data_IF_917870651540
#
_entry.id   IF_917870651540
#
_cell.length_a   1.000
_cell.length_b   1.000
_cell.length_c   1.000
_cell.angle_alpha   90.00
_cell.angle_beta   90.00
_cell.angle_gamma   90.00
#
_symmetry.space_group_name_H-M   'P 1'
#
loop_
_entity.id
_entity.type
_entity.pdbx_description
1 polymer ?
#
# COMPACT_ATOMS: atom_id res chain seq x y z
N UNK A 1 -70.59 -15.66 -73.83
CA UNK A 1 -71.73 -14.63 -73.60
C UNK A 1 -70.65 -13.29 -72.82
N UNK A 2 -71.12 -11.86 -73.57
CA UNK A 2 -70.68 -11.55 -74.97
C UNK A 2 -69.56 -10.36 -74.72
N UNK A 3 -69.28 -9.93 -76.52
CA UNK A 3 -68.95 -8.92 -76.90
C UNK A 3 -67.58 -8.14 -76.19
N UNK A 4 -66.23 -8.09 -77.63
CA UNK A 4 -66.70 -6.85 -78.19
C UNK A 4 -66.91 -5.49 -77.56
N UNK A 5 -66.01 -3.94 -77.88
CA UNK A 5 -64.86 -4.24 -79.11
C UNK A 5 -64.11 -2.88 -78.75
N UNK A 6 -63.20 -2.96 -79.21
CA UNK A 6 -62.79 -1.48 -80.52
C UNK A 6 -62.85 -0.08 -79.79
N UNK A 7 -62.37 0.88 -79.91
CA UNK A 7 -61.27 1.22 -81.05
C UNK A 7 -60.14 2.07 -81.42
N UNK A 8 -58.86 2.38 -81.73
CA UNK A 8 -58.20 3.32 -82.26
C UNK A 8 -58.50 4.34 -82.08
N UNK A 9 -57.36 5.34 -82.34
CA UNK A 9 -57.61 6.69 -82.22
C UNK A 9 -55.61 7.40 -81.53
N UNK A 10 -54.95 7.07 -82.59
CA UNK A 10 -54.27 8.31 -83.17
C UNK A 10 -53.76 9.02 -82.34
N UNK A 11 -52.29 9.19 -82.40
CA UNK A 11 -51.14 9.98 -83.25
C UNK A 11 -51.32 11.45 -82.48
N UNK A 12 -50.10 11.73 -82.14
CA UNK A 12 -48.95 13.04 -82.25
C UNK A 12 -49.11 13.54 -81.06
N UNK A 13 -48.06 13.93 -80.24
CA UNK A 13 -47.61 15.26 -79.62
C UNK A 13 -48.18 16.45 -80.23
N UNK A 14 -48.62 17.24 -79.34
CA UNK A 14 -48.15 19.13 -79.50
C UNK A 14 -47.55 19.30 -77.70
N UNK A 15 -46.85 19.66 -77.11
CA UNK A 15 -46.53 20.91 -76.72
C UNK A 15 -47.16 21.88 -75.53
N UNK A 16 -47.02 21.76 -74.49
CA UNK A 16 -46.49 22.87 -73.39
C UNK A 16 -47.60 23.79 -72.05
N UNK A 17 -47.08 23.72 -71.30
CA UNK A 17 -47.61 24.44 -70.37
C UNK A 17 -49.06 24.64 -69.88
N UNK A 18 -49.20 24.69 -68.18
CA UNK A 18 -49.42 25.00 -67.68
C UNK A 18 -49.62 24.07 -66.40
N UNK A 19 -48.89 25.23 -65.06
CA UNK A 19 -48.58 25.28 -63.39
C UNK A 19 -49.80 24.72 -62.61
N UNK A 20 -49.05 23.54 -61.66
CA UNK A 20 -49.82 23.55 -60.31
C UNK A 20 -50.14 22.92 -59.42
N UNK A 21 -49.72 21.86 -58.59
CA UNK A 21 -50.12 22.19 -56.96
C UNK A 21 -51.64 20.89 -56.41
N UNK A 22 -50.77 20.10 -56.46
CA UNK A 22 -50.94 19.83 -55.17
C UNK A 22 -50.72 18.14 -54.24
N UNK A 23 -49.58 18.03 -53.06
CA UNK A 23 -50.00 17.19 -52.25
C UNK A 23 -49.59 15.57 -52.41
N UNK A 24 -48.59 15.21 -51.94
CA UNK A 24 -48.34 13.72 -51.64
C UNK A 24 -47.85 13.59 -50.32
N UNK A 25 -48.58 13.25 -49.41
CA UNK A 25 -48.77 12.52 -47.94
C UNK A 25 -47.22 12.26 -46.88
N UNK A 26 -47.60 13.02 -46.37
CA UNK A 26 -46.63 13.07 -44.64
C UNK A 26 -46.94 11.48 -44.26
N UNK A 27 -45.75 10.55 -43.89
CA UNK A 27 -45.40 9.62 -43.25
C UNK A 27 -44.83 9.71 -41.84
N UNK A 28 -45.40 9.32 -41.09
CA UNK A 28 -45.08 9.25 -39.31
C UNK A 28 -44.07 8.86 -38.76
N UNK A 29 -43.55 9.51 -37.99
CA UNK A 29 -42.18 9.63 -37.54
C UNK A 29 -41.11 8.56 -37.49
N UNK A 30 -40.29 8.53 -37.75
CA UNK A 30 -39.16 7.47 -37.68
C UNK A 30 -38.21 8.13 -36.83
N UNK A 31 -37.45 8.24 -35.68
CA UNK A 31 -36.44 8.91 -34.78
C UNK A 31 -35.52 9.37 -35.42
N UNK A 32 -35.62 10.61 -36.40
CA UNK A 32 -34.24 10.86 -36.68
C UNK A 32 -34.52 12.41 -36.73
N UNK A 33 -33.04 12.20 -36.26
CA UNK A 33 -32.92 13.99 -35.42
C UNK A 33 -32.25 14.78 -37.02
N UNK A 34 -33.41 15.21 -37.87
CA UNK A 34 -33.63 16.10 -38.92
C UNK A 34 -33.18 17.47 -38.86
N UNK A 35 -32.17 17.46 -38.78
CA UNK A 35 -31.78 19.56 -38.94
C UNK A 35 -32.61 19.82 -40.63
N UNK A 36 -34.42 20.12 -40.60
CA UNK A 36 -34.67 20.69 -41.96
C UNK A 36 -34.31 22.25 -41.97
N UNK A 37 -32.57 22.59 -42.60
CA UNK A 37 -32.34 23.41 -43.18
C UNK A 37 -32.91 23.91 -44.54
N UNK A 38 -34.64 23.91 -44.47
CA UNK A 38 -35.12 24.17 -45.45
C UNK A 38 -35.59 25.93 -45.31
N UNK A 39 -35.11 26.98 -45.86
CA UNK A 39 -35.79 28.38 -46.11
C UNK A 39 -37.24 28.14 -46.74
N UNK A 40 -38.25 28.22 -45.67
CA UNK A 40 -39.93 28.26 -45.87
C UNK A 40 -39.72 29.98 -45.27
N UNK A 41 -41.02 30.82 -46.18
CA UNK A 41 -41.74 31.70 -45.79
C UNK A 41 -42.64 31.67 -44.75
N UNK A 42 -42.97 33.10 -43.95
CA UNK A 42 -43.42 32.89 -43.17
C UNK A 42 -44.69 31.79 -42.78
N UNK A 43 -45.06 30.91 -41.42
CA UNK A 43 -46.08 31.48 -40.43
C UNK A 43 -46.02 30.82 -38.96
N UNK A 44 -45.91 31.63 -38.26
CA UNK A 44 -46.05 31.22 -37.20
C UNK A 44 -46.10 30.02 -35.87
N UNK A 45 -44.93 29.49 -36.50
CA UNK A 45 -43.96 28.19 -35.83
C UNK A 45 -43.13 28.68 -34.74
N UNK A 46 -42.51 28.39 -34.05
CA UNK A 46 -41.50 28.97 -33.26
C UNK A 46 -39.89 28.51 -33.40
N UNK A 47 -39.46 29.23 -34.38
CA UNK A 47 -38.29 29.07 -34.48
C UNK A 47 -37.25 28.47 -33.82
N UNK A 48 -37.03 27.23 -33.99
CA UNK A 48 -35.58 26.59 -33.26
C UNK A 48 -34.86 26.11 -34.21
N UNK A 49 -34.51 26.85 -35.44
CA UNK A 49 -33.59 26.20 -36.60
C UNK A 49 -32.42 27.05 -36.77
N UNK A 50 -31.83 27.43 -36.09
CA UNK A 50 -30.89 28.31 -36.38
C UNK A 50 -29.65 28.02 -35.18
N UNK A 51 -29.43 27.18 -34.09
CA UNK A 51 -28.84 27.31 -33.08
C UNK A 51 -29.19 25.60 -32.85
N UNK A 52 -29.72 25.00 -33.34
CA UNK A 52 -30.11 23.24 -32.61
C UNK A 52 -29.17 22.54 -33.70
N UNK A 53 -28.57 21.92 -32.70
CA UNK A 53 -27.75 20.76 -33.60
C UNK A 53 -27.69 18.78 -32.83
N UNK A 54 -27.40 18.18 -33.59
CA UNK A 54 -27.77 16.68 -33.50
C UNK A 54 -26.83 16.20 -32.37
N UNK A 55 -27.72 15.57 -31.37
CA UNK A 55 -26.32 14.69 -30.12
C UNK A 55 -27.17 13.22 -30.19
N UNK A 56 -26.44 12.30 -31.09
CA UNK A 56 -26.99 11.28 -31.01
C UNK A 56 -28.53 11.42 -32.20
N UNK A 57 -29.45 10.81 -31.37
CA UNK A 57 -31.00 11.21 -32.05
C UNK A 57 -31.89 12.24 -31.40
N UNK A 58 -31.33 12.65 -30.31
CA UNK A 58 -31.53 14.04 -30.00
C UNK A 58 -31.17 15.48 -30.32
N UNK A 59 -32.29 16.41 -30.74
CA UNK A 59 -31.87 17.95 -31.04
C UNK A 59 -31.53 18.22 -29.65
N UNK A 60 -30.28 19.27 -30.11
CA UNK A 60 -29.69 20.26 -28.43
C UNK A 60 -29.46 21.65 -29.34
N UNK A 61 -29.66 22.70 -28.45
CA UNK A 61 -29.33 24.07 -28.30
C UNK A 61 -27.86 24.22 -28.22
N UNK A 62 -27.10 24.77 -28.94
CA UNK A 62 -25.33 24.57 -28.90
C UNK A 62 -25.36 25.81 -28.36
N UNK A 63 -26.10 26.57 -27.66
CA UNK A 63 -25.93 28.09 -27.17
C UNK A 63 -25.81 28.12 -25.90
N UNK A 64 -26.96 26.80 -25.12
CA UNK A 64 -27.43 26.91 -24.04
C UNK A 64 -26.97 25.38 -23.53
N UNK A 65 -26.62 24.52 -24.59
CA UNK A 65 -26.52 22.76 -23.95
C UNK A 65 -25.37 22.69 -24.79
N UNK A 66 -24.86 21.25 -24.27
CA UNK A 66 -23.23 20.78 -24.87
C UNK A 66 -23.72 19.03 -25.03
N UNK A 67 -23.20 18.30 -25.97
CA UNK A 67 -22.96 17.22 -26.04
C UNK A 67 -21.95 16.30 -26.28
N UNK A 68 -21.80 15.63 -25.11
CA UNK A 68 -20.66 14.74 -25.02
C UNK A 68 -21.28 13.00 -25.09
N UNK A 69 -20.51 12.66 -26.23
CA UNK A 69 -20.52 11.45 -26.51
C UNK A 69 -22.62 10.75 -26.66
N UNK A 70 -22.72 11.66 -27.28
CA UNK A 70 -24.62 10.98 -27.94
C UNK A 70 -25.81 11.59 -26.02
N UNK A 71 -24.83 12.02 -25.32
CA UNK A 71 -25.61 12.74 -24.07
C UNK A 71 -25.44 13.79 -24.01
N UNK A 72 -26.97 14.64 -24.13
CA UNK A 72 -27.06 16.27 -24.12
C UNK A 72 -26.99 16.95 -22.54
N UNK A 73 -26.67 17.92 -22.00
CA UNK A 73 -26.45 18.90 -20.85
C UNK A 73 -26.71 19.97 -20.96
N UNK A 74 -26.94 20.95 -20.21
CA UNK A 74 -27.26 22.04 -20.07
C UNK A 74 -25.97 22.85 -19.69
N UNK A 75 -26.32 23.54 -20.65
CA UNK A 75 -24.65 24.41 -20.73
C UNK A 75 -24.53 25.44 -19.41
N UNK A 76 -22.88 24.91 -18.99
CA UNK A 76 -22.71 25.97 -17.66
C UNK A 76 -21.14 26.31 -18.32
N UNK A 77 -20.60 27.60 -17.87
CA UNK A 77 -19.79 28.32 -18.25
C UNK A 77 -18.57 26.86 -17.60
N UNK A 78 -17.33 27.03 -18.03
CA UNK A 78 -16.28 26.17 -17.45
C UNK A 78 -16.70 24.36 -17.18
N UNK A 79 -17.23 24.28 -18.26
CA UNK A 79 -17.88 22.64 -18.43
C UNK A 79 -17.52 22.10 -19.72
N UNK A 80 -16.51 21.26 -19.72
CA UNK A 80 -15.90 20.32 -21.37
C UNK A 80 -16.24 19.05 -20.94
N UNK A 81 -16.29 18.61 -22.02
CA UNK A 81 -16.91 16.76 -22.42
C UNK A 81 -15.12 16.16 -21.91
N UNK A 82 -15.38 15.23 -20.87
CA UNK A 82 -14.29 14.18 -20.69
C UNK A 82 -15.61 12.72 -21.40
N UNK A 83 -15.02 12.30 -22.20
CA UNK A 83 -16.02 11.22 -22.66
C UNK A 83 -17.02 11.00 -22.39
N UNK A 84 -18.00 10.40 -22.31
CA UNK A 84 -19.90 10.55 -22.58
C UNK A 84 -19.99 11.88 -20.71
N UNK A 85 -18.93 11.75 -20.14
CA UNK A 85 -19.71 12.85 -19.33
C UNK A 85 -18.84 14.24 -19.19
N UNK A 86 -19.76 15.46 -18.43
CA UNK A 86 -18.93 16.51 -18.43
C UNK A 86 -17.98 16.78 -17.00
N UNK A 87 -17.37 17.79 -17.45
CA UNK A 87 -16.41 17.74 -16.43
C UNK A 87 -15.71 19.43 -16.20
N UNK A 88 -15.48 19.62 -14.88
CA UNK A 88 -15.54 21.23 -14.50
C UNK A 88 -13.68 21.74 -14.83
N UNK A 89 -13.78 22.17 -15.83
CA UNK A 89 -12.57 22.66 -16.49
C UNK A 89 -11.24 23.44 -15.17
N UNK A 90 -12.16 24.28 -14.22
CA UNK A 90 -11.36 24.68 -13.36
C UNK A 90 -10.97 23.92 -12.26
N UNK A 91 -12.11 22.75 -11.97
CA UNK A 91 -11.22 22.25 -10.48
C UNK A 91 -10.71 20.26 -11.07
N UNK A 92 -11.26 20.15 -12.16
CA UNK A 92 -10.87 18.63 -12.79
C UNK A 92 -10.28 18.76 -13.59
N UNK A 93 -9.86 17.12 -14.21
CA UNK A 93 -9.23 17.37 -15.18
C UNK A 93 -9.49 15.99 -16.46
N UNK A 94 -9.22 15.88 -17.34
CA UNK A 94 -10.08 14.55 -18.05
C UNK A 94 -8.61 13.95 -18.90
N UNK A 95 -7.89 13.12 -18.16
CA UNK A 95 -6.96 12.14 -18.45
C UNK A 95 -7.83 10.84 -19.51
N UNK A 96 -7.54 10.49 -20.40
CA UNK A 96 -7.97 8.82 -20.57
C UNK A 96 -9.68 8.66 -20.96
N UNK A 97 -10.63 10.18 -21.47
CA UNK A 97 -11.80 10.23 -20.94
C UNK A 97 -12.50 9.46 -19.42
N UNK A 98 -11.65 10.17 -18.45
CA UNK A 98 -11.91 10.28 -17.34
C UNK A 98 -11.86 11.20 -16.57
N UNK A 99 -12.94 12.17 -16.02
CA UNK A 99 -12.85 13.31 -15.11
C UNK A 99 -12.41 12.45 -13.71
N UNK A 100 -11.21 14.19 -12.70
CA UNK A 100 -10.52 13.72 -11.87
C UNK A 100 -10.57 15.05 -11.70
N UNK A 101 -10.11 15.40 -10.13
CA UNK A 101 -10.62 16.41 -9.23
C UNK A 101 -9.11 16.69 -8.99
N UNK A 102 -8.49 18.16 -9.46
CA UNK A 102 -6.95 18.73 -9.91
C UNK A 102 -6.55 18.09 -9.04
N UNK A 103 -6.85 18.19 -7.49
CA UNK A 103 -6.30 17.86 -6.48
C UNK A 103 -5.79 16.52 -6.14
N UNK A 104 -6.60 15.59 -6.67
CA UNK A 104 -6.46 14.13 -6.28
C UNK A 104 -5.44 13.57 -7.46
N UNK A 105 -5.27 14.31 -8.45
CA UNK A 105 -4.11 13.76 -9.72
C UNK A 105 -2.70 14.30 -9.43
N UNK A 106 -1.95 12.89 -9.47
CA UNK A 106 -0.41 13.11 -9.07
C UNK A 106 0.06 12.23 -10.21
N UNK A 107 1.24 12.66 -10.50
CA UNK A 107 2.13 11.98 -11.35
C UNK A 107 3.03 11.17 -11.06
N UNK A 108 2.97 10.10 -11.59
CA UNK A 108 4.05 9.06 -11.05
C UNK A 108 4.96 8.58 -12.58
N UNK A 109 6.32 8.75 -12.36
CA UNK A 109 6.61 8.22 -13.56
C UNK A 109 6.63 9.36 -14.89
N UNK A 110 5.72 8.53 -15.79
CA UNK A 110 4.94 9.18 -16.94
C UNK A 110 3.84 9.32 -17.05
N UNK A 111 3.02 8.71 -16.06
CA UNK A 111 1.41 8.49 -15.91
C UNK A 111 1.00 8.76 -14.92
N UNK A 112 -0.38 9.63 -14.80
CA UNK A 112 -1.19 10.54 -14.32
C UNK A 112 -1.61 9.26 -13.17
N UNK A 113 -2.18 9.53 -11.93
CA UNK A 113 -3.00 8.73 -11.06
C UNK A 113 -3.78 9.40 -10.02
N UNK A 114 -4.89 8.66 -9.32
CA UNK A 114 -5.54 9.50 -8.63
C UNK A 114 -4.85 9.25 -6.86
N UNK A 115 -4.94 10.12 -6.77
CA UNK A 115 -3.85 9.72 -5.06
C UNK A 115 -5.05 9.26 -3.88
N UNK A 116 -6.32 9.10 -4.28
CA UNK A 116 -7.47 8.92 -3.27
C UNK A 116 -7.76 7.09 -3.52
N UNK A 117 -6.86 6.42 -4.51
CA UNK A 117 -6.85 5.34 -4.88
C UNK A 117 -5.66 4.40 -5.32
N UNK A 118 -4.52 5.39 -5.73
CA UNK A 118 -3.37 4.47 -5.86
C UNK A 118 -2.68 5.79 -5.06
N UNK A 119 -1.15 4.79 -5.07
CA UNK A 119 -0.15 5.85 -4.66
C UNK A 119 1.30 5.36 -5.98
N UNK A 120 2.09 6.62 -5.37
CA UNK A 120 3.35 6.33 -6.45
C UNK A 120 4.77 5.31 -5.41
N UNK A 121 5.50 4.68 -6.13
CA UNK A 121 6.45 4.27 -5.04
C UNK A 121 7.71 3.58 -6.35
N UNK A 122 8.37 4.51 -6.52
CA UNK A 122 9.14 4.64 -6.96
C UNK A 122 8.79 4.83 -8.83
N UNK A 123 8.77 4.34 -9.45
CA UNK A 123 7.89 4.33 -10.93
C UNK A 123 6.91 3.24 -11.48
N UNK A 124 6.00 3.28 -10.23
CA UNK A 124 5.26 2.23 -9.95
C UNK A 124 3.62 2.91 -9.53
N UNK A 125 2.81 2.36 -9.51
CA UNK A 125 1.43 2.86 -8.72
C UNK A 125 0.94 1.69 -8.45
N UNK A 126 0.59 1.69 -6.76
CA UNK A 126 0.00 0.63 -5.42
C UNK A 126 -1.29 1.32 -5.53
N UNK A 127 -1.89 0.05 -4.75
CA UNK A 127 -3.70 0.67 -4.58
C UNK A 127 -3.15 1.18 -3.40
N UNK A 128 -4.26 2.59 -2.53
CA UNK A 128 -3.79 2.72 -1.04
C UNK A 128 -4.21 1.77 -0.25
N UNK A 129 -3.39 1.11 0.57
CA UNK A 129 -3.82 -0.14 1.37
C UNK A 129 -3.01 0.43 2.62
N UNK A 130 -3.01 0.12 3.62
CA UNK A 130 -2.63 0.39 5.19
C UNK A 130 -1.59 -0.02 5.31
N UNK A 131 -1.70 -1.15 4.48
CA UNK A 131 0.28 -2.43 4.64
C UNK A 131 1.06 -2.51 3.60
N UNK A 132 0.31 -1.30 2.80
CA UNK A 132 1.29 -1.20 1.70
C UNK A 132 2.54 0.04 2.00
N UNK A 133 3.71 -0.40 2.06
CA UNK A 133 4.78 1.11 2.11
C UNK A 133 5.55 1.25 1.27
N UNK A 134 6.08 2.36 1.51
CA UNK A 134 7.57 2.95 0.33
C UNK A 134 8.59 2.51 1.21
N UNK A 135 9.65 1.91 0.60
CA UNK A 135 11.09 1.49 1.41
C UNK A 135 12.00 2.26 0.04
N UNK A 136 12.41 3.49 -0.30
CA UNK A 136 12.66 4.32 -1.00
C UNK A 136 11.84 4.11 -2.51
N UNK A 137 12.77 2.85 -3.53
CA UNK A 137 11.73 2.62 -4.66
C UNK A 137 10.67 1.31 -4.59
N UNK A 138 10.88 0.59 -3.36
CA UNK A 138 10.42 -0.91 -3.49
C UNK A 138 8.99 -0.66 -2.77
N UNK A 139 8.33 -1.10 -2.76
CA UNK A 139 7.43 -1.55 -1.93
C UNK A 139 7.02 -2.92 -0.92
N UNK A 140 6.68 -2.76 0.24
CA UNK A 140 6.63 -3.69 1.22
C UNK A 140 5.93 -3.72 1.86
N UNK A 141 4.59 -5.29 2.74
CA UNK A 141 3.88 -5.51 3.22
C UNK A 141 4.52 -4.96 4.55
N UNK A 142 4.12 -3.92 5.73
CA UNK A 142 3.96 -3.33 6.84
C UNK A 142 3.93 -4.58 7.81
N UNK A 143 2.81 -5.32 7.65
CA UNK A 143 2.47 -6.83 8.01
C UNK A 143 3.59 -8.04 8.21
N UNK A 144 4.73 -7.88 7.18
CA UNK A 144 5.79 -8.80 7.07
C UNK A 144 6.77 -8.27 7.76
N UNK A 145 7.24 -7.37 6.84
CA UNK A 145 8.48 -6.24 6.46
C UNK A 145 8.86 -4.80 7.36
N UNK A 146 9.43 -4.41 7.85
CA UNK A 146 9.84 -2.73 7.95
C UNK A 146 11.17 -2.41 6.84
N UNK A 147 11.14 -0.72 6.81
CA UNK A 147 12.09 -0.39 6.17
C UNK A 147 13.18 -0.03 6.83
N UNK A 148 14.16 -0.11 7.31
CA UNK A 148 15.69 0.31 7.72
C UNK A 148 16.49 0.70 6.58
N UNK A 149 16.72 2.38 6.69
CA UNK A 149 17.58 2.80 6.37
C UNK A 149 17.58 2.48 4.81
N UNK A 150 16.24 2.75 4.04
CA UNK A 150 15.90 2.18 2.37
C UNK A 150 16.20 0.38 2.56
N UNK A 151 16.63 -0.07 3.05
CA UNK A 151 16.13 -1.32 2.99
C UNK A 151 15.11 -2.53 3.58
N UNK A 152 14.24 -3.08 2.80
CA UNK A 152 13.24 -4.10 3.47
C UNK A 152 13.81 -5.15 4.40
N UNK A 153 13.40 -5.33 5.41
CA UNK A 153 13.76 -6.29 6.95
C UNK A 153 12.68 -6.88 7.16
N UNK A 154 12.78 -8.27 7.59
CA UNK A 154 11.89 -8.58 8.26
C UNK A 154 11.33 -7.68 9.67
N UNK A 155 9.84 -8.17 10.26
CA UNK A 155 9.38 -7.30 11.42
C UNK A 155 10.32 -7.59 12.73
N UNK A 156 10.89 -9.04 12.92
CA UNK A 156 12.23 -8.92 13.87
C UNK A 156 13.28 -8.39 13.37
N UNK A 157 14.01 -7.76 12.87
CA UNK A 157 15.12 -7.03 12.29
C UNK A 157 14.77 -5.44 13.24
N UNK A 158 15.65 -5.11 14.02
CA UNK A 158 15.87 -3.76 14.22
C UNK A 158 17.19 -3.17 14.36
N UNK A 159 17.01 -2.07 14.20
CA UNK A 159 17.98 -1.05 13.87
C UNK A 159 18.80 -1.30 15.37
N UNK A 160 20.62 -1.26 14.80
CA UNK A 160 21.97 -1.55 15.85
C UNK A 160 22.77 -0.47 15.33
N UNK A 161 22.67 0.87 15.52
CA UNK A 161 23.70 1.53 14.61
C UNK A 161 23.50 1.52 13.42
N UNK A 162 24.43 1.78 12.53
CA UNK A 162 24.24 1.69 11.29
C UNK A 162 24.49 0.17 10.85
N UNK A 163 24.06 -0.50 11.36
CA UNK A 163 23.51 -2.10 11.35
C UNK A 163 22.13 -2.73 11.42
N UNK A 164 21.47 -3.63 10.87
CA UNK A 164 20.39 -4.28 11.15
C UNK A 164 20.63 -5.86 12.13
N UNK A 165 19.64 -5.95 12.61
CA UNK A 165 19.72 -6.73 13.85
C UNK A 165 18.77 -8.24 14.49
N UNK A 166 18.94 -8.99 14.38
CA UNK A 166 18.37 -10.27 14.36
C UNK A 166 17.95 -10.06 16.88
N UNK A 167 16.96 -9.37 16.90
CA UNK A 167 16.95 -9.74 18.76
C UNK A 167 16.49 -10.71 19.18
N UNK A 168 16.10 -11.61 18.19
CA UNK A 168 15.74 -13.14 18.74
C UNK A 168 17.12 -14.04 19.03
N UNK A 169 18.55 -13.96 18.66
CA UNK A 169 19.38 -14.48 18.59
C UNK A 169 20.95 -12.99 19.05
N UNK A 170 20.54 -11.67 18.73
CA UNK A 170 21.73 -10.78 18.70
C UNK A 170 21.02 -9.52 20.06
N UNK A 171 21.77 -9.05 20.39
CA UNK A 171 21.94 -7.52 21.28
C UNK A 171 22.60 -6.38 20.17
N UNK A 172 22.27 -5.77 20.38
CA UNK A 172 22.85 -4.48 20.47
C UNK A 172 23.63 -3.64 21.31
N UNK A 173 24.97 -4.06 21.04
CA UNK A 173 25.93 -3.60 22.01
C UNK A 173 26.67 -2.39 21.66
N UNK A 174 27.15 -1.54 22.75
CA UNK A 174 27.97 -0.01 22.82
C UNK A 174 29.43 -0.51 22.74
N UNK A 175 30.05 -0.04 21.80
CA UNK A 175 31.60 -0.56 22.13
C UNK A 175 32.22 0.81 22.95
N UNK A 176 31.91 1.45 23.57
CA UNK A 176 31.99 2.41 24.72
C UNK A 176 32.98 3.54 23.71
N UNK A 177 32.54 3.85 22.67
CA UNK A 177 33.04 5.14 21.37
C UNK A 177 31.62 5.63 21.18
N UNK A 178 30.68 5.10 21.50
CA UNK A 178 29.16 6.12 21.25
C UNK A 178 28.33 5.49 19.66
N UNK A 179 29.03 4.03 19.62
CA UNK A 179 29.15 3.30 18.34
C UNK A 179 28.66 1.95 19.02
N UNK A 180 27.22 1.09 18.45
CA UNK A 180 26.77 -0.08 18.03
C UNK A 180 26.90 -0.38 17.50
N UNK A 181 26.75 -1.60 17.44
CA UNK A 181 27.05 -3.01 16.48
C UNK A 181 26.38 -4.14 17.10
N UNK A 182 25.48 -5.23 16.20
CA UNK A 182 25.12 -6.11 16.75
C UNK A 182 25.98 -7.44 17.36
N UNK A 183 25.61 -7.69 18.11
CA UNK A 183 26.78 -9.15 18.86
C UNK A 183 25.73 -10.29 18.95
N UNK A 184 26.26 -11.43 18.61
CA UNK A 184 25.46 -12.73 18.30
C UNK A 184 25.64 -13.32 20.13
N UNK A 185 24.04 -13.47 20.87
CA UNK A 185 23.86 -13.83 21.98
C UNK A 185 24.68 -15.12 22.11
N UNK A 186 25.60 -15.31 23.09
CA UNK A 186 26.19 -16.69 23.39
C UNK A 186 25.27 -17.92 23.62
N UNK A 187 24.57 -17.11 24.97
CA UNK A 187 23.07 -18.19 25.20
C UNK A 187 22.03 -17.48 25.03
N UNK A 188 20.79 -18.45 24.95
CA UNK A 188 19.54 -17.56 24.17
C UNK A 188 19.01 -16.64 25.49
N UNK A 189 19.53 -16.51 26.61
CA UNK A 189 18.77 -16.01 27.96
C UNK A 189 19.75 -14.90 28.03
N UNK A 190 20.74 -14.15 27.19
CA UNK A 190 21.20 -13.44 27.17
C UNK A 190 20.69 -12.03 27.07
N UNK A 191 20.49 -11.07 27.82
CA UNK A 191 19.95 -9.73 27.53
C UNK A 191 20.97 -8.59 27.89
N UNK A 192 22.38 -8.67 28.11
CA UNK A 192 23.34 -7.91 27.92
C UNK A 192 24.43 -8.01 27.59
N UNK A 193 25.28 -6.82 27.39
CA UNK A 193 26.35 -6.69 26.34
C UNK A 193 27.55 -6.47 27.73
N UNK A 194 29.03 -7.15 27.87
CA UNK A 194 30.23 -6.80 28.62
C UNK A 194 31.07 -5.83 28.06
N UNK A 195 30.80 -4.62 28.36
CA UNK A 195 31.96 -3.91 27.55
C UNK A 195 33.39 -3.87 28.26
N UNK A 196 33.97 -4.75 29.01
CA UNK A 196 35.25 -5.45 29.49
C UNK A 196 36.04 -5.99 28.41
N UNK A 197 34.96 -7.28 27.59
CA UNK A 197 35.26 -8.45 27.04
C UNK A 197 34.82 -8.51 26.16
N UNK A 198 33.77 -7.70 25.38
CA UNK A 198 32.57 -8.18 24.33
C UNK A 198 31.57 -8.84 24.27
N UNK A 199 31.66 -9.81 25.56
CA UNK A 199 30.78 -10.95 25.46
C UNK A 199 29.19 -11.10 26.10
N UNK A 200 28.22 -11.27 25.49
CA UNK A 200 27.20 -11.11 26.21
C UNK A 200 26.70 -11.89 27.25
N UNK A 201 25.62 -11.68 28.11
CA UNK A 201 25.37 -12.57 29.35
C UNK A 201 23.95 -12.26 29.99
N UNK A 202 24.04 -13.37 30.44
CA UNK A 202 22.37 -12.91 31.04
C UNK A 202 22.89 -11.97 32.58
N UNK A 203 22.02 -11.06 32.44
CA UNK A 203 21.92 -9.97 33.78
C UNK A 203 21.44 -10.65 35.17
N UNK A 204 20.71 -11.34 34.84
CA UNK A 204 20.29 -12.25 36.18
C UNK A 204 21.28 -13.36 36.99
N UNK A 205 22.28 -13.97 36.05
CA UNK A 205 23.37 -14.46 36.66
C UNK A 205 24.77 -14.54 36.43
N UNK A 206 25.00 -13.18 35.47
CA UNK A 206 26.14 -12.86 35.53
C UNK A 206 26.19 -11.12 35.86
N UNK A 207 27.34 -10.50 35.90
CA UNK A 207 27.78 -9.65 35.66
C UNK A 207 28.84 -9.05 35.24
N UNK A 208 29.08 -7.40 34.16
CA UNK A 208 30.33 -7.29 34.09
C UNK A 208 31.39 -6.47 34.92
N UNK A 209 32.34 -7.45 35.44
CA UNK A 209 33.44 -7.55 35.97
C UNK A 209 34.73 -6.40 35.67
N UNK A 210 35.78 -6.25 36.33
CA UNK A 210 37.02 -5.77 35.17
C UNK A 210 37.77 -6.28 34.79
N UNK A 211 37.41 -7.77 34.50
CA UNK A 211 38.15 -9.02 33.92
C UNK A 211 36.89 -9.75 32.46
N UNK A 212 35.85 -9.03 33.11
CA UNK A 212 35.11 -9.67 31.70
C UNK A 212 33.64 -9.93 32.86
N UNK A 213 32.82 -10.94 31.57
CA UNK A 213 31.61 -11.48 32.35
C UNK A 213 32.07 -12.30 33.68
N UNK A 214 31.66 -12.45 34.45
CA UNK A 214 31.46 -12.65 35.90
C UNK A 214 30.09 -13.22 36.66
N UNK A 215 30.53 -14.41 36.77
CA UNK A 215 28.81 -14.48 37.63
C UNK A 215 28.63 -14.23 38.89
N UNK A 216 27.06 -13.61 38.99
CA UNK A 216 26.76 -12.90 40.15
C UNK A 216 26.92 -14.00 41.36
N UNK A 217 27.54 -13.73 42.06
CA UNK A 217 27.70 -14.33 43.70
C UNK A 217 26.53 -14.07 44.16
N UNK A 218 25.49 -14.53 43.97
CA UNK A 218 23.92 -13.82 44.29
C UNK A 218 23.22 -14.02 45.64
N UNK A 219 24.72 -15.46 46.44
CA UNK A 219 24.95 -16.04 47.91
C UNK A 219 26.06 -16.06 47.89
N UNK A 220 27.35 -14.76 48.58
CA UNK A 220 28.29 -15.14 49.39
C UNK A 220 27.28 -15.91 50.95
N UNK A 221 26.89 -16.65 51.01
CA UNK A 221 26.75 -17.39 52.16
C UNK A 221 27.75 -17.70 53.37
N UNK A 222 27.60 -17.96 54.20
CA UNK A 222 29.18 -18.54 55.70
C UNK A 222 29.23 -19.73 55.51
N UNK A 223 30.31 -20.68 55.85
CA UNK A 223 30.51 -21.45 56.36
C UNK A 223 31.13 -21.19 57.46
N UNK A 224 30.60 -21.31 58.85
CA UNK A 224 31.38 -21.03 59.72
C UNK A 224 31.53 -19.53 59.90
N UNK A 225 33.12 -19.55 59.69
CA UNK A 225 33.46 -18.25 59.23
C UNK A 225 34.14 -17.47 58.03
N UNK A 226 33.89 -18.65 56.86
CA UNK A 226 34.59 -18.27 55.67
C UNK A 226 33.42 -18.14 54.87
N UNK A 227 33.44 -17.11 53.79
CA UNK A 227 32.36 -17.10 52.59
C UNK A 227 32.45 -17.98 51.69
N UNK A 228 31.53 -18.37 51.14
CA UNK A 228 31.47 -20.15 50.31
C UNK A 228 30.46 -19.23 49.25
N UNK A 229 30.64 -20.00 47.88
CA UNK A 229 29.72 -20.14 46.85
C UNK A 229 28.79 -20.76 47.18
N UNK A 230 27.53 -21.05 47.64
CA UNK A 230 26.60 -22.21 47.67
C UNK A 230 25.76 -23.02 46.39
N UNK A 231 26.52 -22.77 45.58
CA UNK A 231 25.78 -22.88 43.74
C UNK A 231 26.98 -24.43 43.34
N UNK A 232 28.45 -23.38 43.73
CA UNK A 232 29.52 -24.48 43.39
C UNK A 232 30.23 -24.98 44.32
N UNK A 233 30.11 -24.75 46.03
CA UNK A 233 30.79 -25.37 46.89
C UNK A 233 30.37 -25.94 47.75
N UNK A 234 30.38 -26.71 48.75
CA UNK A 234 29.16 -27.33 50.13
C UNK A 234 30.25 -26.78 51.29
N UNK A 235 29.45 -26.79 52.22
CA UNK A 235 29.83 -26.42 53.69
C UNK A 235 29.29 -27.14 54.34
N UNK A 236 30.71 -27.96 55.27
CA UNK A 236 30.43 -28.95 55.55
C UNK A 236 31.40 -28.98 56.93
N UNK A 237 30.46 -29.20 58.30
CA UNK A 237 31.21 -29.21 59.70
C UNK A 237 32.05 -27.89 60.01
N UNK A 238 31.74 -26.63 59.16
CA UNK A 238 32.07 -25.61 59.22
C UNK A 238 33.05 -25.26 58.17
N UNK A 239 33.52 -26.12 57.31
CA UNK A 239 34.42 -26.03 56.55
C UNK A 239 34.23 -25.85 54.84
N UNK A 240 34.27 -25.30 54.00
CA UNK A 240 33.84 -24.68 52.53
C UNK A 240 35.17 -26.17 51.92
N UNK A 241 34.44 -26.84 51.07
CA UNK A 241 34.47 -27.50 49.68
C UNK A 241 34.66 -26.92 48.75
N UNK A 242 35.62 -26.64 47.93
CA UNK A 242 35.44 -25.63 46.99
C UNK A 242 34.94 -26.65 45.64
N UNK A 243 33.78 -26.40 45.03
CA UNK A 243 33.60 -27.10 44.15
C UNK A 243 32.91 -28.55 44.44
N UNK A 244 32.63 -28.34 45.22
CA UNK A 244 31.87 -29.61 45.96
C UNK A 244 31.25 -30.10 44.99
N UNK A 245 29.96 -29.43 44.53
CA UNK A 245 28.87 -29.56 43.93
C UNK A 245 28.88 -30.09 43.01
N UNK A 246 29.63 -29.10 42.01
CA UNK A 246 30.51 -30.11 40.69
C UNK A 246 31.11 -30.74 40.20
N UNK A 247 32.10 -31.39 41.87
CA UNK A 247 32.00 -32.94 41.85
C UNK A 247 30.96 -33.75 42.17
N UNK A 248 29.97 -33.99 42.64
CA UNK A 248 28.70 -34.27 42.90
C UNK A 248 29.06 -34.73 44.24
N UNK A 249 29.76 -34.46 45.83
CA UNK A 249 30.25 -34.93 46.27
C UNK A 249 29.17 -34.39 47.67
N UNK A 250 28.87 -35.55 48.36
CA UNK A 250 28.38 -35.38 49.62
C UNK A 250 28.73 -34.89 50.51
N UNK A 251 28.30 -34.41 52.05
CA UNK A 251 28.95 -34.29 52.83
C UNK A 251 28.91 -35.12 53.85
N UNK A 252 28.09 -36.18 53.54
CA UNK A 252 28.39 -37.69 54.31
C UNK A 252 29.74 -38.02 54.06
N UNK A 253 30.01 -38.08 52.94
CA UNK A 253 31.01 -38.74 52.09
C UNK A 253 32.34 -38.07 52.14
N UNK A 254 32.45 -36.86 52.23
CA UNK A 254 33.24 -35.97 53.20
C UNK A 254 33.55 -35.78 54.40
N UNK A 255 33.05 -36.34 55.38
CA UNK A 255 33.31 -36.52 56.68
C UNK A 255 33.90 -37.71 56.92
N UNK A 256 33.31 -39.23 56.09
CA UNK A 256 34.11 -40.13 55.99
C UNK A 256 35.53 -40.30 55.82
N UNK A 257 35.82 -39.78 54.50
CA UNK A 257 36.83 -39.38 53.79
C UNK A 257 38.02 -38.85 55.54
N UNK A 258 37.98 -38.06 56.06
CA UNK A 258 38.69 -37.37 57.16
C UNK A 258 38.65 -37.83 58.78
N UNK A 259 37.47 -38.85 59.00
CA UNK A 259 37.67 -39.68 59.95
C UNK A 259 38.58 -40.99 59.62
N UNK A 260 38.69 -41.35 58.27
CA UNK A 260 39.78 -42.82 58.28
C UNK A 260 41.31 -41.38 58.56
N UNK A 261 41.30 -40.53 57.62
CA UNK A 261 42.67 -40.11 58.12
C UNK A 261 43.65 -39.73 59.36
N UNK A 262 42.47 -39.21 60.51
CA UNK A 262 42.41 -39.19 61.61
C UNK A 262 42.53 -40.47 62.68
N UNK A 263 42.18 -41.27 62.53
CA UNK A 263 42.38 -43.16 62.74
C UNK A 263 43.83 -43.58 62.52
N UNK A 264 44.44 -42.72 61.46
CA UNK A 264 46.02 -43.81 61.57
C UNK A 264 47.11 -42.60 62.16
N UNK A 265 46.77 -41.81 63.08
CA UNK A 265 47.76 -40.94 63.82
C UNK A 265 47.59 -41.75 65.47
#
# INVERSE_FOLDING_TARGET
MPSMHSALGVLFLYLALVNMVSATTGHSGDGTCDIMTDRVEQENDTYVGERASCCGEVLFQFDTQMCCNETVYDGVTDQECCGKDRFNVKYEVCPSNKSMVHGDLKLCANDYYHSGFRKCCGRNTYPVDDHVQCCGVHVHDTRTSTCIDGKIVDLLMECCGSSTMNSRHQLCCDSGSGEYFPVDKSEPDDDRCCRTDGRTYSSVTHHCGPEGVERRHLLISLCGRQAYDPVRDICCDGFVYRGGKTRRLKCQDIIRFNVYLTSLE
#
